data_IF_253787147533
#
_entry.id   IF_253787147533
#
_cell.length_a   1.000
_cell.length_b   1.000
_cell.length_c   1.000
_cell.angle_alpha   90.00
_cell.angle_beta   90.00
_cell.angle_gamma   90.00
#
_symmetry.space_group_name_H-M   'P 1'
#
loop_
_entity.id
_entity.type
_entity.pdbx_description
1 polymer ?
#
# COMPACT_ATOMS: atom_id res chain seq x y z
N UNK A 1 3.81 46.53 71.50
CA UNK A 1 2.57 45.43 70.59
C UNK A 1 1.60 46.32 70.28
N UNK A 2 1.35 46.52 69.42
CA UNK A 2 -0.12 47.46 69.07
C UNK A 2 -1.37 46.44 69.34
N UNK A 3 -2.11 46.50 69.94
CA UNK A 3 -2.74 46.12 70.23
C UNK A 3 -4.33 45.98 69.30
N UNK A 4 -4.54 45.10 68.68
CA UNK A 4 -5.21 44.67 67.40
C UNK A 4 -6.76 44.95 67.71
N UNK A 5 -7.12 46.08 67.13
CA UNK A 5 -8.73 46.23 67.97
C UNK A 5 -9.63 44.87 66.83
N UNK A 6 -10.68 44.84 67.77
CA UNK A 6 -11.52 44.24 67.46
C UNK A 6 -11.74 43.73 65.49
N UNK A 7 -12.25 44.84 65.26
CA UNK A 7 -12.11 45.30 63.50
C UNK A 7 -11.15 44.38 62.99
N UNK A 8 -9.48 44.38 62.81
CA UNK A 8 -8.30 43.68 62.60
C UNK A 8 -8.75 42.51 62.49
N UNK A 9 -8.98 42.19 63.70
CA UNK A 9 -9.30 40.15 64.02
C UNK A 9 -10.09 39.84 63.14
N UNK A 10 -11.75 40.91 62.90
CA UNK A 10 -12.41 40.67 61.83
C UNK A 10 -12.37 40.58 60.10
N UNK A 11 -11.36 41.38 60.23
CA UNK A 11 -10.63 41.48 58.63
C UNK A 11 -9.86 40.72 58.80
N UNK A 12 -9.01 40.18 59.19
CA UNK A 12 -8.05 38.78 59.52
C UNK A 12 -8.70 37.94 59.02
N UNK A 13 -9.61 37.42 59.86
CA UNK A 13 -10.85 36.52 60.19
C UNK A 13 -11.42 35.98 58.36
N UNK A 14 -12.14 37.47 57.74
CA UNK A 14 -12.91 37.68 56.48
C UNK A 14 -11.39 37.46 55.56
N UNK A 15 -10.33 37.83 55.23
CA UNK A 15 -9.47 37.54 54.47
C UNK A 15 -9.12 35.99 54.25
N UNK A 16 -8.48 35.56 55.69
CA UNK A 16 -8.45 33.91 55.48
C UNK A 16 -9.61 33.45 55.21
N UNK A 17 -11.27 33.47 55.89
CA UNK A 17 -11.92 32.78 55.37
C UNK A 17 -12.10 32.77 53.29
N UNK A 18 -11.72 33.67 53.04
CA UNK A 18 -12.05 33.95 51.59
C UNK A 18 -11.11 33.37 51.10
N UNK A 19 -9.96 33.19 50.94
CA UNK A 19 -8.89 32.31 50.97
C UNK A 19 -9.21 30.85 50.62
N UNK A 20 -9.59 30.29 52.15
CA UNK A 20 -9.83 28.73 51.87
C UNK A 20 -11.31 28.53 51.06
N UNK A 21 -12.33 29.56 50.64
CA UNK A 21 -13.07 29.29 50.02
C UNK A 21 -13.26 29.44 48.32
N UNK A 22 -12.00 30.32 47.90
CA UNK A 22 -11.12 30.90 47.12
C UNK A 22 -10.36 29.55 46.47
N UNK A 23 -9.59 28.35 47.24
CA UNK A 23 -8.68 27.45 47.28
C UNK A 23 -9.95 26.18 47.00
N UNK A 24 -10.81 26.35 47.77
CA UNK A 24 -11.73 25.19 47.82
C UNK A 24 -12.82 25.47 46.46
N UNK A 25 -12.76 26.42 45.86
CA UNK A 25 -13.47 26.84 44.66
C UNK A 25 -12.46 26.53 43.14
N UNK A 26 -11.14 26.67 43.62
CA UNK A 26 -11.00 26.72 42.77
C UNK A 26 -10.34 24.80 42.51
N UNK A 27 -10.03 24.14 43.80
CA UNK A 27 -9.99 22.66 44.08
C UNK A 27 -11.05 21.77 43.14
N UNK A 28 -12.06 22.36 43.55
CA UNK A 28 -13.34 21.74 43.16
C UNK A 28 -13.51 21.74 41.60
N UNK A 29 -13.35 22.99 41.01
CA UNK A 29 -13.53 23.12 39.52
C UNK A 29 -12.15 22.61 38.64
N UNK A 30 -10.95 21.99 39.38
CA UNK A 30 -10.51 21.19 38.67
C UNK A 30 -10.78 19.65 38.49
N UNK A 31 -11.26 19.20 40.31
CA UNK A 31 -11.97 18.22 40.29
C UNK A 31 -13.08 18.06 38.78
N UNK A 32 -14.24 18.52 39.34
CA UNK A 32 -14.99 19.02 38.07
C UNK A 32 -14.84 18.04 36.80
N UNK A 33 -13.70 19.31 36.28
CA UNK A 33 -13.17 19.39 35.42
C UNK A 33 -12.59 17.60 35.33
N UNK A 34 -11.77 17.02 35.98
CA UNK A 34 -11.05 15.88 35.76
C UNK A 34 -11.85 15.17 35.75
N UNK A 35 -13.39 14.79 36.33
CA UNK A 35 -14.43 14.46 36.29
C UNK A 35 -15.74 14.30 35.16
N UNK A 36 -15.68 15.43 34.38
CA UNK A 36 -16.78 15.72 33.87
C UNK A 36 -15.73 15.03 32.07
N UNK A 37 -14.39 15.35 32.16
CA UNK A 37 -13.67 14.70 31.17
C UNK A 37 -13.35 13.60 31.16
N UNK A 38 -13.52 12.61 32.09
CA UNK A 38 -13.11 11.09 32.17
C UNK A 38 -14.16 10.34 31.46
N UNK A 39 -15.53 10.56 30.77
CA UNK A 39 -15.85 9.60 30.13
C UNK A 39 -15.40 9.73 28.91
N UNK A 40 -15.26 10.78 28.81
CA UNK A 40 -15.06 11.14 26.92
C UNK A 40 -13.14 10.99 26.96
N UNK A 41 -12.44 10.93 27.77
CA UNK A 41 -11.06 10.51 27.43
C UNK A 41 -11.12 8.83 27.56
N UNK A 42 -12.14 8.15 28.13
CA UNK A 42 -12.27 6.71 28.78
C UNK A 42 -13.19 6.15 27.11
N UNK A 43 -13.49 7.08 26.45
CA UNK A 43 -14.37 6.44 25.30
C UNK A 43 -13.83 6.86 23.96
N UNK A 44 -12.81 7.83 23.68
CA UNK A 44 -11.43 8.21 22.89
C UNK A 44 -10.77 7.38 22.83
N UNK A 45 -10.62 7.21 24.37
CA UNK A 45 -8.98 5.37 24.70
C UNK A 45 -10.07 4.07 24.32
N UNK A 46 -11.11 4.11 24.12
CA UNK A 46 -11.86 2.48 23.57
C UNK A 46 -11.81 2.92 22.18
N UNK A 47 -11.88 3.92 21.25
CA UNK A 47 -12.06 3.86 20.11
C UNK A 47 -10.50 3.81 19.56
N UNK A 48 -9.28 4.74 20.30
CA UNK A 48 -8.11 4.16 19.77
C UNK A 48 -7.82 2.65 20.20
N UNK A 49 -8.37 1.87 21.02
CA UNK A 49 -7.54 0.83 21.48
C UNK A 49 -8.42 -0.36 20.05
N UNK A 50 -10.21 0.19 19.99
CA UNK A 50 -9.82 -0.70 18.41
C UNK A 50 -9.16 -0.46 17.48
N UNK A 51 -9.04 1.20 16.81
CA UNK A 51 -8.06 1.30 15.89
C UNK A 51 -6.73 0.43 16.05
N UNK A 52 -5.98 0.52 17.00
CA UNK A 52 -4.73 -0.46 17.13
C UNK A 52 -5.25 -2.21 16.99
N UNK A 53 -6.87 -2.50 17.49
CA UNK A 53 -6.61 -4.00 17.24
C UNK A 53 -6.96 -4.12 15.76
N UNK A 54 -7.60 -3.14 15.18
CA UNK A 54 -7.74 -2.94 13.36
C UNK A 54 -6.30 -3.16 13.16
N UNK A 55 -4.78 -2.10 13.52
CA UNK A 55 -3.65 -2.39 12.79
C UNK A 55 -3.01 -3.40 13.44
N UNK A 56 -3.44 -4.45 14.57
CA UNK A 56 -2.78 -5.75 14.68
C UNK A 56 -3.66 -6.22 13.98
N UNK A 57 -4.58 -6.28 13.40
CA UNK A 57 -5.58 -7.22 12.34
C UNK A 57 -4.98 -7.66 11.32
N UNK A 58 -4.57 -6.30 10.45
CA UNK A 58 -3.94 -6.24 9.25
C UNK A 58 -2.43 -6.78 9.07
N UNK A 59 -1.55 -6.10 10.44
CA UNK A 59 -0.15 -6.40 10.51
C UNK A 59 0.27 -7.94 11.48
N UNK A 60 -0.57 -8.67 11.65
CA UNK A 60 -0.31 -10.01 11.97
C UNK A 60 0.09 -10.97 11.12
N UNK A 61 1.00 -10.28 10.12
CA UNK A 61 1.75 -11.53 9.37
C UNK A 61 2.94 -12.15 9.71
N UNK A 62 3.19 -13.29 9.61
CA UNK A 62 4.41 -14.20 10.39
C UNK A 62 5.72 -14.33 9.11
N UNK A 63 5.78 -13.28 8.19
CA UNK A 63 6.67 -13.81 6.97
C UNK A 63 6.05 -12.39 5.46
N UNK A 64 7.14 -12.15 5.31
CA UNK A 64 7.08 -11.73 3.66
C UNK A 64 5.90 -12.66 2.94
N UNK A 65 5.88 -13.20 2.74
CA UNK A 65 5.33 -14.62 1.90
C UNK A 65 3.66 -14.31 2.21
N UNK A 66 2.92 -14.38 3.51
CA UNK A 66 1.86 -14.18 4.12
C UNK A 66 1.14 -12.46 3.73
N UNK A 67 2.26 -11.77 3.83
CA UNK A 67 2.29 -10.36 3.25
C UNK A 67 1.98 -10.56 1.68
N UNK A 68 2.56 -11.03 1.14
CA UNK A 68 2.08 -10.89 -0.28
C UNK A 68 0.99 -11.68 -0.67
N UNK A 69 0.20 -12.57 -0.11
CA UNK A 69 -0.95 -13.56 -0.16
C UNK A 69 -1.76 -12.39 0.24
N UNK A 70 -1.67 -11.78 1.11
CA UNK A 70 -2.77 -10.85 1.80
C UNK A 70 -2.92 -9.52 0.80
N UNK A 71 -1.95 -9.17 0.33
CA UNK A 71 -1.98 -8.06 -0.33
C UNK A 71 -2.27 -8.55 -2.08
N UNK A 72 -2.24 -9.22 -2.47
CA UNK A 72 -1.77 -10.33 -3.47
C UNK A 72 -1.02 -9.54 -4.62
N UNK A 73 -0.08 -9.11 -4.55
CA UNK A 73 1.00 -8.80 -5.07
C UNK A 73 1.36 -10.03 -5.90
N UNK A 74 1.39 -10.98 -5.56
CA UNK A 74 1.65 -12.32 -6.58
C UNK A 74 0.79 -12.76 -7.94
N UNK A 75 -0.55 -12.17 -7.41
CA UNK A 75 -1.52 -12.61 -8.42
C UNK A 75 -0.92 -11.33 -9.78
N UNK A 76 -1.10 -10.17 -9.03
CA UNK A 76 -0.60 -9.04 -9.95
C UNK A 76 0.41 -9.54 -11.14
N UNK A 77 1.56 -9.63 -10.27
CA UNK A 77 2.76 -10.06 -11.36
C UNK A 77 2.38 -11.12 -12.26
N UNK A 78 1.86 -12.72 -11.64
CA UNK A 78 1.01 -13.52 -12.68
C UNK A 78 0.30 -13.11 -13.72
N UNK A 79 -0.80 -12.22 -13.29
CA UNK A 79 -1.33 -11.63 -14.60
C UNK A 79 -0.59 -10.98 -15.45
N UNK A 80 0.70 -10.18 -15.46
CA UNK A 80 1.32 -9.23 -16.15
C UNK A 80 2.07 -10.16 -16.67
N UNK A 81 2.98 -11.29 -15.78
CA UNK A 81 3.57 -12.25 -16.79
C UNK A 81 2.60 -13.05 -17.60
N UNK A 82 2.12 -13.44 -17.41
CA UNK A 82 0.88 -13.98 -18.49
C UNK A 82 0.51 -13.28 -19.68
N UNK A 83 0.11 -11.87 -19.65
CA UNK A 83 -0.51 -10.97 -20.38
C UNK A 83 1.40 -10.92 -21.60
N UNK A 84 2.08 -10.85 -20.40
CA UNK A 84 3.34 -10.44 -21.57
C UNK A 84 3.93 -11.81 -22.24
N UNK A 85 3.46 -12.86 -21.45
CA UNK A 85 3.46 -14.58 -22.67
C UNK A 85 2.66 -14.55 -23.81
N UNK A 86 1.35 -14.10 -23.23
CA UNK A 86 0.38 -14.37 -24.71
C UNK A 86 0.75 -13.15 -25.72
N UNK A 87 1.29 -12.18 -25.51
CA UNK A 87 2.10 -11.07 -26.39
C UNK A 87 3.31 -11.70 -27.46
N UNK A 88 3.98 -12.66 -26.45
CA UNK A 88 5.25 -13.66 -27.09
C UNK A 88 4.90 -14.31 -27.47
N UNK A 89 3.23 -15.23 -27.12
CA UNK A 89 3.01 -16.40 -28.49
C UNK A 89 2.40 -15.53 -29.32
N UNK A 90 2.06 -14.57 -29.40
CA UNK A 90 1.14 -13.78 -30.53
C UNK A 90 2.62 -13.16 -31.65
N UNK A 91 3.56 -12.73 -30.98
CA UNK A 91 4.93 -12.65 -31.91
C UNK A 91 5.19 -13.44 -32.54
N UNK A 92 5.54 -14.85 -32.33
CA UNK A 92 6.46 -15.77 -32.49
C UNK A 92 5.63 -17.13 -32.99
N UNK A 93 4.39 -17.25 -32.58
CA UNK A 93 3.88 -18.64 -32.49
C UNK A 93 2.27 -18.61 -33.22
N UNK A 94 1.94 -17.20 -33.46
CA UNK A 94 0.26 -17.17 -33.93
C UNK A 94 -0.10 -18.03 -34.83
N UNK A 95 0.39 -18.75 -36.07
CA UNK A 95 0.45 -19.60 -36.86
C UNK A 95 0.14 -21.06 -36.15
N UNK A 96 0.47 -21.16 -34.93
CA UNK A 96 1.03 -22.78 -34.58
C UNK A 96 0.31 -22.95 -33.83
N UNK A 97 -0.08 -21.61 -32.75
CA UNK A 97 -1.02 -21.91 -31.54
C UNK A 97 -1.61 -20.49 -31.11
N UNK A 98 -3.08 -21.09 -31.00
CA UNK A 98 -4.01 -19.72 -30.24
C UNK A 98 -4.32 -19.68 -29.04
N UNK A 99 -3.85 -18.48 -28.14
CA UNK A 99 -4.05 -18.90 -27.04
C UNK A 99 -5.26 -19.66 -26.48
N UNK A 100 -5.68 -19.59 -25.67
CA UNK A 100 -7.00 -20.73 -24.66
C UNK A 100 -7.91 -19.22 -24.43
N UNK A 101 -8.91 -18.81 -25.28
CA UNK A 101 -10.23 -18.26 -25.31
C UNK A 101 -10.11 -17.71 -23.52
N UNK A 102 -10.18 -19.29 -22.30
CA UNK A 102 -10.82 -19.10 -21.51
C UNK A 102 -9.13 -18.42 -19.98
N UNK A 103 -8.11 -18.82 -21.01
CA UNK A 103 -7.19 -17.85 -20.40
C UNK A 103 -7.01 -16.50 -20.21
N UNK A 104 -7.84 -15.89 -21.64
CA UNK A 104 -7.83 -14.40 -21.96
C UNK A 104 -9.07 -13.58 -21.27
N UNK A 105 -9.97 -14.56 -21.39
CA UNK A 105 -11.16 -14.07 -20.24
C UNK A 105 -10.80 -14.04 -18.40
N UNK A 106 -10.38 -15.17 -18.27
CA UNK A 106 -9.80 -15.27 -16.45
C UNK A 106 -8.48 -13.94 -16.04
N UNK A 107 -7.89 -13.61 -17.36
CA UNK A 107 -6.90 -12.68 -16.92
C UNK A 107 -7.21 -11.32 -16.93
N UNK A 108 -8.28 -11.38 -18.01
CA UNK A 108 -9.34 -9.61 -18.26
C UNK A 108 -9.93 -9.63 -17.50
N UNK A 109 -11.17 -10.55 -16.56
CA UNK A 109 -11.75 -10.45 -15.58
C UNK A 109 -11.12 -10.18 -14.50
N UNK A 110 -10.07 -10.76 -13.71
CA UNK A 110 -8.92 -10.34 -12.73
C UNK A 110 -8.85 -9.31 -12.78
N UNK A 111 -8.36 -8.29 -13.58
CA UNK A 111 -7.82 -7.22 -13.69
C UNK A 111 -8.85 -5.91 -13.47
N UNK A 112 -8.71 -5.27 -12.32
CA UNK A 112 -9.18 -4.10 -11.79
C UNK A 112 -8.79 -2.67 -12.41
N UNK A 113 -7.69 -2.52 -11.95
CA UNK A 113 -7.04 -1.53 -12.56
C UNK A 113 -6.03 -1.42 -13.04
N UNK A 114 -5.27 -0.55 -13.66
CA UNK A 114 -3.67 -0.29 -13.93
C UNK A 114 -3.15 0.79 -13.59
N UNK A 115 -1.94 0.55 -13.25
CA UNK A 115 -0.47 1.61 -12.93
C UNK A 115 -0.11 1.86 -14.18
N UNK A 116 0.46 3.14 -14.41
CA UNK A 116 1.93 3.75 -15.57
C UNK A 116 3.27 4.34 -15.01
N UNK A 117 3.86 4.35 -15.19
CA UNK A 117 4.70 4.62 -14.68
C UNK A 117 4.77 6.62 -15.82
N UNK A 118 4.96 7.27 -14.99
CA UNK A 118 5.43 8.98 -15.58
C UNK A 118 6.13 8.79 -16.48
N UNK A 119 7.36 8.07 -16.96
CA UNK A 119 8.12 8.33 -18.05
C UNK A 119 7.29 7.39 -19.13
N UNK A 120 6.82 6.03 -18.99
CA UNK A 120 5.65 5.73 -19.80
C UNK A 120 4.85 6.01 -20.18
N UNK A 121 3.71 6.72 -19.36
CA UNK A 121 3.02 7.97 -19.88
C UNK A 121 3.39 8.90 -21.15
N UNK A 122 4.33 9.45 -20.52
CA UNK A 122 5.03 10.80 -21.47
C UNK A 122 5.19 10.26 -22.78
N UNK A 123 5.85 8.65 -22.40
CA UNK A 123 6.51 8.10 -23.83
C UNK A 123 5.74 8.01 -24.84
N UNK A 124 4.45 7.05 -24.25
CA UNK A 124 3.65 6.22 -25.45
C UNK A 124 1.89 6.72 -25.06
N UNK A 125 2.05 7.48 -24.36
CA UNK A 125 0.73 8.13 -24.40
C UNK A 125 1.09 9.82 -24.53
N UNK A 126 -0.30 10.48 -25.73
CA UNK A 126 -0.34 11.62 -25.81
C UNK A 126 -1.90 12.59 -25.09
N UNK A 127 -1.73 13.66 -24.39
CA UNK A 127 -2.97 14.14 -24.79
C UNK A 127 -3.59 14.68 -25.69
N UNK A 128 -5.07 14.48 -25.65
CA UNK A 128 -6.02 14.81 -26.75
C UNK A 128 -7.30 15.89 -26.12
N UNK A 129 -6.51 16.82 -26.95
CA UNK A 129 -8.36 17.80 -26.10
C UNK A 129 -9.20 17.67 -26.63
N UNK A 130 -10.23 17.81 -25.96
CA UNK A 130 -11.47 17.82 -26.52
C UNK A 130 -11.91 19.12 -27.45
N UNK A 131 -12.38 18.19 -28.74
CA UNK A 131 -12.52 18.90 -30.05
C UNK A 131 -11.48 18.70 -30.89
N UNK A 132 -10.26 17.97 -30.50
CA UNK A 132 -8.74 17.87 -31.63
C UNK A 132 -9.61 16.54 -32.38
N UNK A 133 -9.40 16.51 -33.15
CA UNK A 133 -9.63 15.26 -34.72
C UNK A 133 -8.65 14.39 -34.18
N UNK A 134 -8.78 12.86 -33.53
CA UNK A 134 -7.99 11.84 -34.13
C UNK A 134 -7.62 11.70 -35.37
N UNK A 135 -6.11 12.18 -35.62
CA UNK A 135 -5.98 11.53 -36.49
C UNK A 135 -5.32 10.23 -36.10
N UNK A 136 -5.67 9.26 -37.36
CA UNK A 136 -5.23 8.09 -37.25
C UNK A 136 -3.77 8.03 -37.35
N UNK A 137 -3.05 7.44 -36.64
CA UNK A 137 -1.59 7.14 -36.39
C UNK A 137 -1.99 6.22 -37.54
N UNK A 138 -1.24 6.01 -38.30
CA UNK A 138 -1.05 4.98 -39.12
C UNK A 138 0.21 4.25 -38.45
N UNK A 139 0.39 3.33 -37.84
CA UNK A 139 1.43 2.54 -37.45
C UNK A 139 2.06 2.22 -38.54
N UNK A 140 2.91 2.39 -39.03
CA UNK A 140 4.11 2.16 -40.85
C UNK A 140 4.25 1.19 -40.25
N UNK A 141 4.44 0.60 -39.25
CA UNK A 141 5.01 -1.36 -39.25
C UNK A 141 3.68 -2.42 -38.66
N UNK A 142 2.63 -1.91 -38.99
CA UNK A 142 1.34 -2.52 -38.79
C UNK A 142 1.63 -4.41 -39.43
N UNK A 143 2.25 -4.73 -40.33
CA UNK A 143 2.97 -5.94 -40.69
C UNK A 143 4.07 -6.30 -39.72
N UNK A 144 3.08 -7.67 -39.13
CA UNK A 144 3.75 -8.26 -38.40
C UNK A 144 4.99 -8.89 -39.24
N UNK A 145 6.27 -8.57 -38.53
CA UNK A 145 7.28 -9.54 -39.55
C UNK A 145 7.13 -10.72 -39.63
N UNK A 146 6.96 -11.43 -40.75
CA UNK A 146 7.35 -12.48 -41.03
C UNK A 146 8.64 -13.28 -40.50
N UNK A 147 9.91 -12.90 -41.13
CA UNK A 147 10.68 -13.35 -40.36
C UNK A 147 11.50 -13.50 -39.26
N UNK A 148 12.02 -14.86 -38.52
CA UNK A 148 12.20 -14.77 -37.30
C UNK A 148 13.09 -13.78 -36.92
N UNK A 149 14.42 -13.35 -37.42
CA UNK A 149 15.12 -12.29 -37.04
C UNK A 149 14.68 -11.00 -37.00
N UNK A 150 13.60 -10.40 -37.95
CA UNK A 150 12.71 -9.04 -37.63
C UNK A 150 11.72 -9.26 -36.50
N UNK A 151 11.11 -10.16 -36.17
CA UNK A 151 10.23 -10.56 -35.02
C UNK A 151 11.77 -10.70 -33.76
N UNK A 152 12.49 -11.26 -33.44
CA UNK A 152 13.18 -11.45 -32.50
C UNK A 152 13.72 -9.64 -32.53
N UNK A 153 13.65 -9.02 -33.28
CA UNK A 153 14.14 -7.35 -33.31
C UNK A 153 13.76 -7.08 -32.84
N UNK A 154 12.17 -7.26 -33.39
CA UNK A 154 10.42 -6.34 -32.55
C UNK A 154 10.42 -6.47 -31.04
N UNK A 155 10.98 -7.84 -31.20
CA UNK A 155 10.86 -8.60 -29.28
C UNK A 155 12.19 -7.82 -28.38
N UNK A 156 12.92 -7.56 -28.91
CA UNK A 156 13.90 -6.91 -28.28
C UNK A 156 13.58 -5.33 -27.80
N UNK A 157 13.23 -4.93 -28.21
CA UNK A 157 12.45 -3.47 -28.27
C UNK A 157 11.06 -4.26 -26.94
N UNK A 158 10.79 -4.86 -26.98
CA UNK A 158 9.78 -4.97 -25.63
C UNK A 158 9.84 -3.97 -24.35
N UNK A 159 8.80 -3.46 -23.93
CA UNK A 159 8.54 -2.84 -23.29
C UNK A 159 7.02 -2.81 -22.17
N UNK A 160 7.28 -3.44 -20.90
CA UNK A 160 6.12 -3.50 -20.01
C UNK A 160 5.93 -1.92 -19.63
N UNK A 161 4.61 -1.75 -20.76
CA UNK A 161 4.30 -0.50 -20.60
C UNK A 161 3.48 0.31 -19.30
N UNK A 162 2.44 -1.33 -18.88
CA UNK A 162 1.49 -0.79 -17.77
C UNK A 162 1.63 -2.13 -17.23
N UNK A 163 1.42 -2.06 -15.61
CA UNK A 163 1.18 -2.78 -14.80
C UNK A 163 -0.32 -3.39 -14.18
N UNK A 164 -1.08 -4.46 -14.52
CA UNK A 164 -2.69 -4.65 -14.15
C UNK A 164 -2.23 -4.89 -12.92
N UNK A 165 -3.41 -3.94 -11.96
CA UNK A 165 -3.49 -4.91 -10.65
C UNK A 165 -5.12 -5.55 -10.48
N UNK A 166 -4.82 -5.63 -9.52
CA UNK A 166 -6.49 -7.06 -9.09
C UNK A 166 -6.85 -5.80 -8.53
N UNK A 167 -8.61 -6.47 -7.88
CA UNK A 167 -9.14 -5.83 -7.08
C UNK A 167 -8.78 -5.89 -5.27
N UNK A 168 -8.34 -7.15 -5.30
CA UNK A 168 -7.53 -7.43 -3.86
C UNK A 168 -6.68 -7.00 -2.97
N UNK A 169 -5.80 -6.31 -4.54
CA UNK A 169 -4.83 -5.57 -3.95
C UNK A 169 -5.06 -3.73 -3.86
N UNK A 170 -6.12 -3.69 -4.56
CA UNK A 170 -6.61 -2.08 -4.57
C UNK A 170 -7.50 -2.32 -3.08
N UNK A 171 -7.89 -2.93 -2.66
CA UNK A 171 -8.88 -3.31 -1.88
C UNK A 171 -7.72 -3.25 -0.39
N UNK A 172 -6.82 -4.07 -0.31
CA UNK A 172 -5.68 -4.50 0.90
C UNK A 172 -4.97 -2.81 1.00
N UNK A 173 -4.39 -2.22 -0.36
CA UNK A 173 -3.65 -0.57 -0.40
C UNK A 173 -4.77 0.19 -0.04
N UNK A 174 -6.18 0.38 -0.15
CA UNK A 174 -7.10 1.03 0.40
C UNK A 174 -7.59 1.12 2.32
N UNK A 175 -7.45 -0.25 2.49
CA UNK A 175 -7.25 -0.42 4.01
C UNK A 175 -6.00 0.26 4.61
N UNK A 176 -4.92 -0.41 4.35
CA UNK A 176 -3.64 0.23 4.90
C UNK A 176 -4.40 1.84 4.79
N UNK A 177 -4.10 2.55 3.79
CA UNK A 177 -4.13 3.98 3.70
C UNK A 177 -5.53 4.75 4.82
N UNK A 178 -6.77 3.92 4.87
CA UNK A 178 -7.60 4.04 5.94
C UNK A 178 -6.61 4.25 7.34
N UNK A 179 -6.28 2.99 7.42
CA UNK A 179 -5.62 2.99 8.80
C UNK A 179 -4.35 4.11 8.99
N UNK A 180 -3.67 4.36 7.88
CA UNK A 180 -2.79 5.42 7.60
C UNK A 180 -3.47 7.14 7.96
N UNK A 181 -4.30 6.79 8.04
CA UNK A 181 -5.32 8.45 8.31
C UNK A 181 -6.08 8.58 8.85
N UNK A 182 -6.06 7.20 10.01
CA UNK A 182 -6.67 7.58 11.36
C UNK A 182 -6.30 8.43 11.89
N UNK A 183 -7.48 9.40 12.72
CA UNK A 183 -7.12 10.59 13.47
C UNK A 183 -7.10 9.92 15.02
N UNK A 184 -7.61 8.58 15.25
CA UNK A 184 -7.29 8.18 16.48
C UNK A 184 -6.00 7.25 16.67
N UNK A 185 -5.36 7.08 15.25
CA UNK A 185 -4.16 6.30 15.50
C UNK A 185 -2.23 7.77 15.84
N UNK A 186 -1.73 7.18 17.08
CA UNK A 186 -0.21 8.26 17.21
C UNK A 186 0.14 8.24 16.04
N UNK A 187 0.71 9.73 15.51
CA UNK A 187 1.50 10.32 14.11
C UNK A 187 2.47 9.29 13.87
N UNK A 188 3.46 8.82 14.64
CA UNK A 188 4.35 7.56 14.69
C UNK A 188 3.66 6.73 14.00
N UNK A 189 2.67 5.95 14.58
CA UNK A 189 2.34 4.94 14.21
C UNK A 189 1.85 5.19 12.19
N UNK A 190 1.15 6.02 11.81
CA UNK A 190 0.57 6.05 10.83
C UNK A 190 1.83 6.09 10.23
N UNK A 191 3.10 7.28 10.11
CA UNK A 191 3.95 7.31 9.83
C UNK A 191 4.43 5.71 9.32
N UNK A 192 4.58 4.72 9.67
CA UNK A 192 5.16 3.48 10.14
C UNK A 192 4.36 2.97 8.77
N UNK A 193 3.27 3.06 8.82
CA UNK A 193 2.30 2.69 7.90
C UNK A 193 2.08 2.60 6.46
N UNK A 194 2.41 4.42 6.77
CA UNK A 194 2.73 4.99 5.52
C UNK A 194 3.97 4.32 4.57
N UNK A 195 5.02 4.25 5.08
CA UNK A 195 6.14 3.30 5.24
C UNK A 195 5.78 2.06 4.14
N UNK A 196 5.34 1.40 4.62
CA UNK A 196 4.72 0.20 4.34
C UNK A 196 3.87 0.42 2.69
N UNK A 197 2.78 1.19 3.05
CA UNK A 197 2.09 2.05 1.33
C UNK A 197 3.29 2.11 0.67
N UNK A 198 4.38 2.70 0.88
CA UNK A 198 5.16 3.39 -0.30
C UNK A 198 6.13 1.69 -0.98
N UNK A 199 6.45 0.92 0.81
CA UNK A 199 7.23 -0.07 -0.26
C UNK A 199 6.65 -0.95 -0.94
N UNK A 200 5.13 -0.78 -0.73
CA UNK A 200 4.56 -2.09 -1.43
C UNK A 200 4.24 -1.19 -3.15
N UNK A 201 3.97 0.04 -3.02
CA UNK A 201 3.83 0.94 -4.25
C UNK A 201 5.40 0.94 -5.35
N UNK A 202 6.52 0.84 -4.66
CA UNK A 202 7.68 0.42 -4.98
C UNK A 202 7.68 -0.53 -5.85
N UNK A 203 7.23 -1.71 -4.95
CA UNK A 203 7.27 -2.94 -5.40
C UNK A 203 6.49 -3.53 -6.58
N UNK A 204 5.03 -2.74 -6.41
CA UNK A 204 4.43 -2.49 -7.61
C UNK A 204 4.87 -1.48 -9.38
N UNK A 205 5.64 -1.01 -8.67
CA UNK A 205 6.21 -0.86 -9.92
C UNK A 205 7.55 -1.01 -10.57
N UNK A 206 8.31 -2.25 -9.85
CA UNK A 206 9.24 -2.88 -9.85
C UNK A 206 8.98 -4.26 -11.04
N UNK A 207 7.64 -4.33 -11.03
CA UNK A 207 7.06 -5.35 -11.62
C UNK A 207 7.21 -5.11 -13.50
N UNK A 208 7.13 -3.65 -13.86
CA UNK A 208 7.23 -3.04 -15.12
C UNK A 208 8.77 -3.88 -15.37
N UNK A 209 9.96 -2.81 -14.74
CA UNK A 209 11.08 -3.58 -15.09
C UNK A 209 11.75 -4.63 -15.05
N UNK A 210 11.03 -5.43 -13.99
CA UNK A 210 11.14 -7.14 -14.00
C UNK A 210 10.44 -7.78 -15.29
N UNK A 211 9.56 -7.50 -15.50
CA UNK A 211 8.77 -8.14 -16.67
C UNK A 211 9.13 -7.45 -18.24
N UNK A 212 9.80 -6.63 -18.43
CA UNK A 212 10.98 -5.98 -19.47
C UNK A 212 12.15 -6.73 -19.38
N UNK A 213 12.31 -6.82 -18.73
CA UNK A 213 13.70 -8.27 -18.28
C UNK A 213 13.39 -9.43 -18.60
N UNK A 214 12.58 -10.10 -18.38
CA UNK A 214 11.73 -11.41 -18.15
C UNK A 214 11.96 -11.41 -20.19
N UNK A 215 11.44 -10.32 -20.51
CA UNK A 215 10.67 -10.36 -21.89
C UNK A 215 11.57 -11.16 -22.91
N UNK A 216 13.08 -10.23 -22.22
CA UNK A 216 14.08 -10.25 -23.38
C UNK A 216 14.53 -11.57 -23.59
N UNK A 217 14.34 -12.00 -22.11
CA UNK A 217 14.53 -13.42 -21.87
C UNK A 217 13.81 -14.31 -22.67
N UNK A 218 12.54 -14.12 -22.52
CA UNK A 218 11.87 -15.60 -23.43
C UNK A 218 12.28 -15.92 -24.74
N UNK A 219 12.99 -15.01 -25.44
CA UNK A 219 13.28 -16.11 -26.81
C UNK A 219 14.48 -17.39 -26.63
N UNK A 220 15.29 -16.75 -25.47
CA UNK A 220 16.16 -17.89 -25.06
C UNK A 220 15.73 -19.19 -24.25
N UNK A 221 14.43 -19.09 -23.62
CA UNK A 221 14.68 -20.06 -22.57
C UNK A 221 12.94 -20.77 -23.34
N UNK A 222 12.59 -20.08 -24.09
CA UNK A 222 10.72 -20.70 -24.67
C UNK A 222 11.33 -20.82 -26.68
N UNK A 223 12.11 -21.51 -27.13
CA UNK A 223 12.90 -21.37 -28.29
C UNK A 223 11.42 -22.48 -29.73
N UNK A 224 10.85 -23.05 -28.67
CA UNK A 224 9.69 -24.14 -29.32
C UNK A 224 8.50 -23.70 -28.86
N UNK A 225 7.77 -24.23 -29.68
CA UNK A 225 6.24 -24.00 -29.29
C UNK A 225 5.41 -24.97 -27.88
N UNK A 226 6.32 -26.36 -27.80
CA UNK A 226 5.90 -27.32 -26.57
C UNK A 226 6.89 -26.31 -25.22
N UNK A 227 7.89 -25.43 -25.59
CA UNK A 227 8.35 -25.12 -24.25
C UNK A 227 7.20 -23.69 -23.73
N UNK A 228 6.95 -23.09 -24.75
CA UNK A 228 6.23 -22.37 -24.45
C UNK A 228 4.72 -22.53 -24.42
N UNK A 229 4.33 -23.90 -24.58
CA UNK A 229 3.02 -24.26 -23.63
C UNK A 229 3.12 -24.93 -22.27
N UNK A 230 4.55 -24.94 -21.58
CA UNK A 230 4.64 -24.88 -20.30
C UNK A 230 5.04 -23.78 -19.39
N UNK A 231 4.60 -22.90 -20.39
CA UNK A 231 5.03 -21.30 -19.63
C UNK A 231 4.60 -21.66 -18.20
N UNK A 232 5.27 -20.67 -17.35
CA UNK A 232 5.40 -20.79 -15.70
C UNK A 232 6.16 -19.53 -14.89
N UNK A 233 5.19 -18.55 -14.70
CA UNK A 233 6.08 -17.12 -14.17
C UNK A 233 6.78 -17.33 -13.08
N UNK A 234 6.61 -18.84 -12.28
CA UNK A 234 7.91 -19.08 -11.13
C UNK A 234 9.32 -18.24 -11.10
N UNK A 235 9.62 -18.47 -12.65
CA UNK A 235 10.96 -17.99 -12.76
C UNK A 235 11.20 -16.48 -12.58
N UNK A 236 9.93 -15.61 -13.09
CA UNK A 236 9.75 -14.32 -12.95
C UNK A 236 10.00 -13.77 -12.06
N UNK A 237 8.51 -14.81 -10.76
CA UNK A 237 8.50 -14.38 -9.00
C UNK A 237 9.79 -14.83 -8.56
N UNK A 238 10.51 -15.46 -8.97
CA UNK A 238 12.28 -15.22 -8.46
C UNK A 238 12.85 -14.07 -8.40
N UNK A 239 12.95 -13.83 -9.69
CA UNK A 239 13.49 -12.13 -9.98
C UNK A 239 13.40 -11.12 -9.52
N UNK A 240 11.54 -11.05 -9.31
CA UNK A 240 11.43 -10.33 -8.62
C UNK A 240 11.69 -9.96 -7.37
N UNK A 241 11.81 -11.36 -6.76
CA UNK A 241 11.74 -11.57 -5.23
C UNK A 241 13.34 -10.99 -4.63
N UNK A 242 14.03 -11.23 -5.90
CA UNK A 242 15.57 -11.02 -5.43
C UNK A 242 15.93 -9.26 -5.93
N UNK A 243 14.66 -8.27 -6.32
CA UNK A 243 14.98 -7.27 -6.49
C UNK A 243 14.15 -6.39 -5.82
N UNK A 244 13.15 -7.07 -5.10
CA UNK A 244 12.20 -6.38 -4.33
C UNK A 244 12.45 -5.69 -2.83
N UNK A 245 11.94 -4.68 -2.43
CA UNK A 245 12.16 -3.94 -1.27
C UNK A 245 11.48 -4.70 -0.28
N UNK A 246 11.87 -5.63 0.92
CA UNK A 246 11.44 -6.14 1.92
C UNK A 246 10.92 -5.17 2.94
N UNK A 247 9.91 -5.84 3.10
CA UNK A 247 8.72 -5.37 4.22
C UNK A 247 9.02 -5.60 5.92
N UNK A 248 9.78 -6.55 6.07
CA UNK A 248 9.52 -7.61 7.64
C UNK A 248 9.87 -6.65 8.34
N UNK A 249 11.17 -5.66 7.95
CA UNK A 249 11.38 -4.74 9.24
C UNK A 249 10.14 -3.79 9.33
N UNK A 250 9.65 -3.53 8.49
CA UNK A 250 8.23 -1.86 8.82
C UNK A 250 7.39 -2.54 9.16
N UNK A 251 7.31 -3.80 9.28
CA UNK A 251 6.06 -4.05 10.12
C UNK A 251 6.40 -4.55 11.24
N UNK A 252 7.60 -5.05 11.64
CA UNK A 252 8.20 -5.03 12.76
C UNK A 252 8.14 -3.75 13.79
N UNK A 253 8.84 -2.99 12.62
CA UNK A 253 9.01 -1.90 13.50
C UNK A 253 7.35 -1.12 14.04
N UNK A 254 6.53 -1.55 12.96
CA UNK A 254 4.56 -1.42 13.47
C UNK A 254 4.28 -2.18 14.67
N UNK A 255 5.03 -3.72 14.73
CA UNK A 255 4.16 -4.21 16.24
C UNK A 255 4.98 -3.89 17.32
N UNK A 256 6.33 -3.48 17.12
CA UNK A 256 7.02 -2.73 18.50
C UNK A 256 6.82 -1.79 18.79
N UNK A 257 6.01 -1.20 17.88
CA UNK A 257 5.76 0.63 18.17
C UNK A 257 4.25 0.29 19.33
N UNK A 258 3.42 -1.00 18.65
CA UNK A 258 2.07 -1.02 19.38
C UNK A 258 2.38 -1.75 20.60
N UNK A 259 3.57 -2.94 21.13
CA UNK A 259 3.38 -2.86 22.49
C UNK A 259 3.89 -2.34 22.76
N UNK A 260 4.95 -1.31 23.02
CA UNK A 260 5.14 -0.16 23.66
C UNK A 260 4.42 0.38 24.15
N UNK A 261 4.00 1.13 23.05
CA UNK A 261 2.52 2.10 23.42
C UNK A 261 1.33 2.02 24.03
N UNK A 262 1.14 0.23 24.10
CA UNK A 262 0.01 0.14 24.55
C UNK A 262 0.51 -0.75 26.08
N UNK A 263 1.65 -1.13 26.11
CA UNK A 263 2.25 -1.66 27.59
C UNK A 263 2.54 -2.83 27.63
N UNK A 264 1.73 -3.65 26.52
CA UNK A 264 1.53 -4.97 26.47
C UNK A 264 2.17 -5.71 27.19
N UNK A 265 3.17 -6.10 27.37
CA UNK A 265 4.32 -6.95 27.92
C UNK A 265 4.10 -6.43 29.77
N UNK A 266 3.35 -5.38 29.72
CA UNK A 266 3.67 -4.57 31.15
C UNK A 266 2.55 -5.31 31.75
N UNK A 267 1.70 -5.39 31.02
CA UNK A 267 0.11 -5.72 31.76
C UNK A 267 0.02 -7.38 31.46
N UNK A 268 1.04 -8.48 31.17
CA UNK A 268 0.83 -9.52 30.89
C UNK A 268 1.56 -10.47 31.94
N UNK A 269 2.08 -9.61 32.74
CA UNK A 269 3.46 -9.86 33.80
C UNK A 269 2.64 -9.81 35.43
#
# INVERSE_FOLDING_TARGET
MKNLELEDWKNIFNIGFFLVVATIGILSYIQARKTLFSPIKTEIFKLQVEEFKKVLEVFNYKSQKQFDEETGIQEVLSINAYKMYLNYVDCFFKDQVKPSEKLVEELDSAIYGTVISKENFLKNFRYISAGEEMEKVIHINDRDPVEPALKLAKWHEYEQVEVHYTKKYDDAIEELSKLASSPLLPKELTEKIQKVIEINRKNLFLIESVLTEAAKKMPTKYKTIDQTLNFEPTWIWNEYNSSREDIDQSVSDILTYINEHLKIDEMMK
#
